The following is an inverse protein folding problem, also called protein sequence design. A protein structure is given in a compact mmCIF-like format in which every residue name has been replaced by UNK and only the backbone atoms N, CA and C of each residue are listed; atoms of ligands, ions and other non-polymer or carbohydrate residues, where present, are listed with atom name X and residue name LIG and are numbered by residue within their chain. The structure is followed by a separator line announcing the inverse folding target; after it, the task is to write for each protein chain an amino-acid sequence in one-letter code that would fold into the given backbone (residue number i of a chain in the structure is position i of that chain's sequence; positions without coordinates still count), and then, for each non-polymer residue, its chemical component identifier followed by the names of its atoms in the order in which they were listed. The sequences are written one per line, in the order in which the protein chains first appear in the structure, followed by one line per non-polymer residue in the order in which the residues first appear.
data_IF_062493028909
#
_entry.id   IF_062493028909
#
_cell.length_a   1.000
_cell.length_b   1.000
_cell.length_c   1.000
_cell.angle_alpha   90.00
_cell.angle_beta   90.00
_cell.angle_gamma   90.00
#
_symmetry.space_group_name_H-M   'P 1'
#
loop_
_entity.id
_entity.type
_entity.pdbx_description
1 polymer ?
#
# COMPACT_ATOMS: atom_id res chain seq x y z
N UNK A 1 2.40 -10.48 20.14
CA UNK A 1 2.36 -9.78 18.83
C UNK A 1 3.19 -8.83 18.45
N UNK A 2 4.61 -8.80 18.40
CA UNK A 2 5.19 -7.71 17.85
C UNK A 2 6.29 -8.21 16.66
N UNK A 3 6.00 -9.74 16.62
CA UNK A 3 7.39 -10.22 15.30
C UNK A 3 6.58 -10.36 14.29
N UNK A 4 5.56 -10.17 13.77
CA UNK A 4 4.78 -10.09 12.51
C UNK A 4 4.90 -8.70 11.67
N UNK A 5 5.01 -7.85 12.39
CA UNK A 5 5.25 -6.40 12.12
C UNK A 5 6.81 -6.17 11.37
N UNK A 6 7.45 -6.96 11.63
CA UNK A 6 8.78 -6.78 11.46
C UNK A 6 8.99 -8.19 9.89
N UNK A 7 8.23 -9.15 9.67
CA UNK A 7 8.92 -9.73 8.53
C UNK A 7 7.70 -9.03 7.36
N UNK A 8 6.26 -7.92 7.75
CA UNK A 8 5.92 -7.44 6.60
C UNK A 8 6.41 -6.05 5.53
N UNK A 9 8.40 -5.91 6.15
CA UNK A 9 8.66 -4.93 5.05
C UNK A 9 9.29 -5.74 4.09
N UNK A 10 10.28 -6.72 4.63
CA UNK A 10 10.93 -7.16 3.95
C UNK A 10 10.65 -8.08 2.22
N UNK A 11 8.86 -8.04 2.65
CA UNK A 11 8.64 -8.85 1.07
C UNK A 11 8.29 -7.58 0.40
N UNK A 12 7.97 -6.53 0.86
CA UNK A 12 7.64 -5.27 -0.04
C UNK A 12 8.83 -4.78 -0.83
N UNK A 13 10.03 -4.91 -0.32
CA UNK A 13 11.60 -4.40 -0.98
C UNK A 13 11.62 -5.56 -2.41
N UNK A 14 10.96 -6.66 -2.28
CA UNK A 14 11.24 -8.24 -3.47
C UNK A 14 10.08 -7.69 -4.01
N UNK A 15 8.67 -6.89 -4.26
CA UNK A 15 7.91 -7.01 -4.57
C UNK A 15 7.72 -6.30 -6.12
N UNK A 16 8.10 -7.25 -7.08
CA UNK A 16 7.59 -6.52 -8.39
C UNK A 16 6.47 -6.31 -8.48
N UNK A 17 5.38 -5.39 -8.60
CA UNK A 17 4.20 -4.90 -9.27
C UNK A 17 4.44 -3.72 -10.29
N UNK A 18 3.65 -4.19 -11.50
CA UNK A 18 3.23 -3.12 -12.46
C UNK A 18 2.87 -1.83 -11.72
N UNK A 19 3.52 -0.77 -12.00
CA UNK A 19 3.50 0.97 -11.71
C UNK A 19 2.19 1.17 -11.86
N UNK A 20 1.63 2.12 -11.50
CA UNK A 20 0.35 2.47 -11.64
C UNK A 20 -1.49 1.47 -11.68
N UNK A 21 -0.98 -0.03 -11.76
CA UNK A 21 -2.08 -0.56 -11.45
C UNK A 21 -2.77 -0.52 -10.73
N UNK A 22 -2.79 -0.26 -9.23
CA UNK A 22 -3.56 0.42 -7.92
C UNK A 22 -4.21 1.79 -7.96
N UNK A 23 -3.50 2.45 -8.69
CA UNK A 23 -4.08 3.53 -9.51
C UNK A 23 -5.07 3.51 -9.99
N UNK A 24 -5.22 2.76 -11.56
CA UNK A 24 -5.89 1.91 -12.33
C UNK A 24 -7.20 1.68 -11.35
N UNK A 25 -6.80 0.58 -10.71
CA UNK A 25 -8.10 0.12 -10.04
C UNK A 25 -9.08 1.04 -8.86
N UNK A 26 -8.29 2.17 -8.29
CA UNK A 26 -8.91 3.22 -7.95
C UNK A 26 -9.76 4.01 -8.76
N UNK A 27 -9.16 4.82 -9.65
CA UNK A 27 -9.76 5.35 -10.91
C UNK A 27 -11.29 4.66 -11.73
N UNK A 28 -11.21 3.39 -11.73
CA UNK A 28 -12.40 2.48 -11.79
C UNK A 28 -13.07 2.42 -11.20
N UNK A 29 -12.85 3.00 -9.78
CA UNK A 29 -14.18 2.72 -8.62
C UNK A 29 -14.13 4.43 -8.43
N UNK A 30 -13.90 5.46 -9.13
CA UNK A 30 -14.30 6.59 -8.84
C UNK A 30 -13.87 6.75 -7.79
N UNK A 31 -12.73 6.58 -7.32
CA UNK A 31 -11.85 6.82 -5.63
C UNK A 31 -10.85 6.68 -6.32
N UNK A 32 -9.87 8.05 -5.04
CA UNK A 32 -8.58 8.02 -5.06
C UNK A 32 -7.74 7.06 -4.33
N UNK A 33 -6.43 7.24 -5.20
CA UNK A 33 -5.28 5.72 -4.49
C UNK A 33 -5.62 6.00 -3.14
N UNK A 34 -5.24 7.12 -2.43
CA UNK A 34 -5.13 7.40 -0.84
C UNK A 34 -6.81 6.45 -0.23
N UNK A 35 -7.99 7.15 -1.26
CA UNK A 35 -9.28 6.19 -0.38
C UNK A 35 -8.88 4.66 -0.43
N UNK A 36 -9.25 4.56 -1.71
CA UNK A 36 -8.72 2.89 -1.97
C UNK A 36 -7.54 2.37 -0.92
N UNK A 37 -6.62 2.93 -0.52
CA UNK A 37 -5.51 2.18 1.01
C UNK A 37 -6.19 2.59 1.94
N UNK A 38 -7.21 3.49 2.35
CA UNK A 38 -7.92 3.15 3.60
C UNK A 38 -8.79 2.36 3.61
N UNK A 39 -9.68 2.00 2.39
CA UNK A 39 -10.71 0.92 2.60
C UNK A 39 -10.28 0.00 2.68
N UNK A 40 -8.94 -0.61 1.74
CA UNK A 40 -8.41 -2.00 2.23
C UNK A 40 -7.60 -2.53 3.27
N UNK A 41 -7.28 -1.17 3.71
CA UNK A 41 -6.26 -0.92 5.17
C UNK A 41 -7.65 -1.79 6.25
N UNK A 42 -9.15 -0.93 6.25
CA UNK A 42 -9.54 -0.92 6.96
C UNK A 42 -10.70 -2.11 7.20
N UNK A 43 -10.68 -3.14 5.72
CA UNK A 43 -10.99 -4.08 5.42
C UNK A 43 -10.30 -5.18 5.00
N UNK A 44 -9.45 -5.33 4.90
CA UNK A 44 -8.55 -6.23 4.04
C UNK A 44 -9.04 -7.81 4.00
N UNK A 45 -9.83 -8.50 4.38
CA UNK A 45 -10.96 -9.28 4.28
C UNK A 45 -11.76 -9.14 2.81
N UNK A 46 -11.95 -8.07 2.64
CA UNK A 46 -12.78 -7.40 1.41
C UNK A 46 -12.04 -7.62 0.15
N UNK A 47 -10.90 -7.90 0.36
CA UNK A 47 -10.40 -7.48 -1.05
C UNK A 47 -8.81 -8.37 -1.02
N UNK A 48 -8.67 -8.70 -2.36
CA UNK A 48 -7.62 -9.90 -2.69
C UNK A 48 -6.50 -9.61 -2.15
N UNK A 49 -5.56 -10.35 -1.52
CA UNK A 49 -4.37 -10.25 -1.28
C UNK A 49 -3.25 -9.33 -1.97
N UNK A 50 -3.84 -9.73 -3.15
CA UNK A 50 -2.73 -8.48 -4.09
C UNK A 50 -3.56 -7.03 -3.73
N UNK A 51 -4.36 -6.83 -3.46
CA UNK A 51 -5.09 -5.66 -3.47
C UNK A 51 -4.22 -4.93 -2.21
N UNK A 52 -4.55 -6.21 -0.97
CA UNK A 52 -3.58 -5.66 0.41
C UNK A 52 -2.62 -5.36 0.44
N UNK A 53 -1.69 -6.33 -0.39
CA UNK A 53 -0.08 -5.85 -0.71
C UNK A 53 0.20 -4.80 -1.55
N UNK A 54 -0.77 -4.15 -2.20
CA UNK A 54 -0.75 -2.95 -3.06
C UNK A 54 -1.14 -2.09 -1.88
N UNK A 55 -1.74 -1.89 -1.52
CA UNK A 55 -2.23 -0.96 -0.35
C UNK A 55 -1.36 -0.64 0.72
N UNK A 56 -0.42 -1.91 1.40
CA UNK A 56 0.64 -1.57 1.88
C UNK A 56 1.89 -1.24 1.66
N UNK A 57 2.00 -1.55 0.23
CA UNK A 57 3.36 -0.87 -0.92
C UNK A 57 3.47 0.36 -0.81
N UNK A 58 2.14 0.66 -0.91
CA UNK A 58 1.49 2.27 -1.31
C UNK A 58 1.66 3.25 0.45
N UNK A 59 1.25 2.45 1.23
CA UNK A 59 1.56 2.96 2.48
C UNK A 59 3.19 3.46 2.84
N UNK A 60 3.90 2.05 2.51
CA UNK A 60 5.41 2.46 2.73
C UNK A 60 6.14 3.38 2.01
N UNK A 61 5.40 3.28 0.64
CA UNK A 61 5.76 4.17 -0.10
C UNK A 61 5.92 5.68 0.19
N UNK A 62 4.62 6.29 0.72
CA UNK A 62 4.56 7.42 1.38
C UNK A 62 5.24 8.05 2.42
N UNK A 63 4.91 6.79 3.26
CA UNK A 63 6.38 6.99 4.17
C UNK A 63 7.54 7.46 3.94
N UNK A 64 7.83 6.53 3.13
CA UNK A 64 9.56 7.11 2.79
C UNK A 64 9.08 8.58 1.82
N UNK A 65 8.42 8.96 1.38
CA UNK A 65 8.60 10.18 0.84
C UNK A 65 8.24 11.34 2.10
N UNK A 66 7.72 11.14 3.07
CA UNK A 66 7.03 11.87 3.90
C UNK A 66 8.99 12.08 5.02
N UNK A 67 8.86 10.65 4.97
CA UNK A 67 10.57 11.19 5.66
C UNK A 67 11.73 11.72 5.39
N UNK A 68 11.41 12.02 3.75
CA UNK A 68 12.63 12.03 3.24
C UNK A 68 12.06 13.92 2.78
N UNK A 69 10.97 14.28 2.59
CA UNK A 69 10.29 15.46 2.88
C UNK A 69 11.07 16.35 4.27
N UNK A 70 10.87 15.38 5.36
CA UNK A 70 11.44 16.07 6.81
C UNK A 70 12.74 16.48 6.91
N UNK A 71 13.46 15.61 6.19
CA UNK A 71 14.74 15.77 6.60
C UNK A 71 15.41 17.25 5.82
N UNK A 72 14.53 17.45 4.68
CA UNK A 72 15.29 18.57 3.68
C UNK A 72 14.83 19.73 4.53
#
# INVERSE_FOLDING_TARGET
MAEEKKKSKKWIQGMEMKEGAFTAKAKRKGITSAQLQENVLANPEKYDERTVKQARLRKTLVGLHDKKKSKE
#
